data_IF_017300370060
#
_entry.id   IF_017300370060
#
_cell.length_a   1.000
_cell.length_b   1.000
_cell.length_c   1.000
_cell.angle_alpha   90.00
_cell.angle_beta   90.00
_cell.angle_gamma   90.00
#
_symmetry.space_group_name_H-M   'P 1'
#
loop_
_entity.id
_entity.type
_entity.pdbx_description
1 polymer ?
#
# COMPACT_ATOMS: atom_id res chain seq x y z
N UNK A 1 10.17 -48.42 65.77
CA UNK A 1 9.20 -47.28 66.83
C UNK A 1 7.87 -46.67 65.63
N UNK A 2 6.98 -47.08 65.98
CA UNK A 2 5.52 -46.30 65.18
C UNK A 2 5.67 -45.31 63.98
N UNK A 3 5.28 -46.04 62.95
CA UNK A 3 3.59 -46.59 62.21
C UNK A 3 2.55 -45.09 62.24
N UNK A 4 2.03 -44.61 61.39
CA UNK A 4 0.39 -44.56 61.42
C UNK A 4 0.20 -44.58 59.87
N UNK A 5 -1.24 -45.51 59.71
CA UNK A 5 -1.38 -45.55 58.44
C UNK A 5 -3.00 -44.07 57.92
N UNK A 6 -2.97 -44.31 56.39
CA UNK A 6 -4.59 -43.59 56.57
C UNK A 6 -4.66 -44.10 55.34
N UNK A 7 -5.47 -44.29 53.86
CA UNK A 7 -6.44 -44.67 53.66
C UNK A 7 -7.78 -43.81 53.23
N UNK A 8 -7.73 -43.13 51.71
CA UNK A 8 -8.95 -42.96 50.93
C UNK A 8 -9.49 -42.56 51.49
N UNK A 9 -10.87 -41.15 51.28
CA UNK A 9 -11.94 -41.12 50.91
C UNK A 9 -12.08 -40.09 49.32
N UNK A 10 -12.87 -40.44 48.81
CA UNK A 10 -13.66 -40.12 48.02
C UNK A 10 -14.76 -39.58 48.07
N UNK A 11 -14.71 -38.05 47.65
CA UNK A 11 -16.19 -37.05 47.24
C UNK A 11 -15.82 -35.93 45.89
N UNK A 12 -17.55 -36.37 45.09
CA UNK A 12 -17.50 -36.30 43.88
C UNK A 12 -17.85 -35.58 42.96
N UNK A 13 -17.67 -35.74 41.74
CA UNK A 13 -17.71 -34.64 40.19
C UNK A 13 -19.16 -34.10 40.68
N UNK A 14 -18.55 -32.76 40.89
CA UNK A 14 -19.75 -31.62 40.47
C UNK A 14 -19.71 -30.94 39.55
N UNK A 15 -20.44 -31.68 37.94
CA UNK A 15 -20.24 -30.77 36.80
C UNK A 15 -21.45 -29.41 37.29
N UNK A 16 -20.51 -28.88 37.02
CA UNK A 16 -21.40 -27.44 37.21
C UNK A 16 -21.52 -27.36 35.48
N UNK A 17 -22.93 -27.50 34.97
CA UNK A 17 -23.07 -26.81 33.77
C UNK A 17 -23.77 -25.96 33.33
N UNK A 18 -22.71 -24.61 33.37
CA UNK A 18 -22.62 -23.43 33.04
C UNK A 18 -23.34 -23.33 31.53
N UNK A 19 -24.77 -23.23 31.78
CA UNK A 19 -25.34 -22.76 30.62
C UNK A 19 -25.19 -21.31 29.77
N UNK A 20 -23.19 -21.60 29.08
CA UNK A 20 -23.22 -20.76 28.37
C UNK A 20 -24.05 -20.00 27.44
N UNK A 21 -24.82 -19.03 28.03
CA UNK A 21 -26.07 -18.08 27.02
C UNK A 21 -25.42 -17.53 25.97
N UNK A 22 -25.35 -17.84 24.89
CA UNK A 22 -24.63 -16.45 23.51
C UNK A 22 -25.18 -15.33 23.85
N UNK A 23 -25.08 -14.33 24.11
CA UNK A 23 -25.13 -13.17 23.98
C UNK A 23 -24.60 -13.41 22.74
N UNK A 24 -25.50 -12.82 21.34
CA UNK A 24 -25.35 -12.46 19.79
C UNK A 24 -25.07 -10.84 20.46
N UNK A 25 -24.29 -10.47 20.47
CA UNK A 25 -23.75 -8.54 20.09
C UNK A 25 -23.82 -8.81 18.80
N UNK A 26 -25.09 -8.48 18.02
CA UNK A 26 -24.60 -8.00 16.87
C UNK A 26 -24.00 -6.38 16.92
N UNK A 27 -22.88 -6.88 16.85
CA UNK A 27 -22.48 -5.50 16.23
C UNK A 27 -22.84 -4.74 15.22
N UNK A 28 -24.01 -3.93 15.37
CA UNK A 28 -24.30 -2.59 14.70
C UNK A 28 -23.45 -2.11 14.46
N UNK A 29 -23.05 -1.71 13.34
CA UNK A 29 -21.87 -0.67 12.65
C UNK A 29 -22.78 0.61 12.34
N UNK A 30 -23.00 0.99 13.32
CA UNK A 30 -23.35 2.20 12.94
C UNK A 30 -22.44 3.10 12.25
N UNK A 31 -22.70 3.06 10.99
CA UNK A 31 -22.12 4.02 10.02
C UNK A 31 -21.79 5.22 11.18
N UNK A 32 -20.76 5.96 11.60
CA UNK A 32 -20.24 7.14 12.04
C UNK A 32 -21.11 8.20 10.93
N UNK A 33 -21.79 8.79 11.26
CA UNK A 33 -22.23 10.00 10.36
C UNK A 33 -20.75 10.90 10.40
N UNK A 34 -19.87 10.47 9.63
CA UNK A 34 -18.89 11.65 8.94
C UNK A 34 -19.18 12.92 8.50
N UNK A 35 -18.43 13.58 8.75
CA UNK A 35 -19.58 14.81 8.11
C UNK A 35 -19.16 14.80 6.42
N UNK A 36 -19.65 15.31 5.99
CA UNK A 36 -19.73 15.62 4.34
C UNK A 36 -18.20 16.58 4.34
N UNK A 37 -17.59 16.13 3.49
CA UNK A 37 -16.41 16.78 2.99
C UNK A 37 -16.36 18.32 2.49
N UNK A 38 -15.84 19.23 3.57
CA UNK A 38 -15.80 20.22 2.79
C UNK A 38 -14.93 21.06 2.44
N UNK A 39 -14.41 21.84 1.52
CA UNK A 39 -13.59 22.38 1.14
C UNK A 39 -13.08 23.79 1.74
N UNK A 40 -11.44 24.19 1.88
CA UNK A 40 -11.12 24.86 2.84
C UNK A 40 -10.56 26.25 2.35
N UNK A 41 -10.54 25.99 0.64
CA UNK A 41 -10.48 27.34 0.03
C UNK A 41 -11.35 27.26 -1.11
N UNK A 42 -12.10 28.34 -0.77
CA UNK A 42 -13.08 29.21 -1.70
C UNK A 42 -12.76 29.39 -2.77
N UNK A 43 -11.58 28.96 -3.60
CA UNK A 43 -11.26 28.61 -5.11
C UNK A 43 -11.46 27.39 -5.49
N UNK A 44 -11.99 26.62 -4.44
CA UNK A 44 -11.55 25.29 -5.33
C UNK A 44 -13.47 24.72 -4.85
N UNK A 45 -14.06 23.95 -5.77
CA UNK A 45 -15.36 23.14 -5.54
C UNK A 45 -15.30 21.53 -5.34
N UNK A 46 -15.93 20.69 -4.86
CA UNK A 46 -15.96 19.62 -4.52
C UNK A 46 -17.16 18.94 -5.07
N UNK A 47 -17.15 18.13 -5.82
CA UNK A 47 -18.08 17.81 -6.94
C UNK A 47 -17.90 16.21 -6.06
N UNK A 48 -19.60 15.28 -6.29
CA UNK A 48 -19.32 13.75 -6.77
C UNK A 48 -18.99 13.83 -7.73
N UNK A 49 -17.96 12.94 -8.21
CA UNK A 49 -17.55 12.71 -9.30
C UNK A 49 -18.19 10.67 -9.98
N UNK A 50 -18.10 10.21 -8.70
CA UNK A 50 -18.07 8.30 -8.89
C UNK A 50 -18.91 8.21 -7.51
N UNK A 51 -19.30 7.15 -7.02
CA UNK A 51 -19.56 6.30 -5.87
C UNK A 51 -19.95 4.78 -5.81
N UNK A 52 -20.28 4.08 -5.10
CA UNK A 52 -20.88 2.73 -4.99
C UNK A 52 -22.60 3.16 -5.07
N UNK A 53 -22.99 2.18 -5.72
CA UNK A 53 -22.09 0.71 -6.09
C UNK A 53 -21.37 1.15 -7.36
N UNK A 54 -21.01 2.01 -8.01
CA UNK A 54 -20.36 2.27 -10.16
C UNK A 54 -18.87 1.64 -9.66
N UNK A 55 -18.24 1.89 -8.46
CA UNK A 55 -16.87 2.13 -7.80
C UNK A 55 -16.94 1.25 -6.54
N UNK A 56 -16.41 0.42 -6.58
CA UNK A 56 -15.62 -0.50 -4.91
C UNK A 56 -14.53 -0.09 -4.65
N UNK A 57 -14.72 -0.21 -3.24
CA UNK A 57 -13.04 0.18 -2.21
C UNK A 57 -12.23 0.80 -3.78
N UNK A 58 -12.38 1.84 -4.10
CA UNK A 58 -10.81 2.73 -4.63
C UNK A 58 -9.61 2.75 -3.63
N UNK A 59 -8.45 2.32 -4.84
CA UNK A 59 -7.42 2.90 -3.43
C UNK A 59 -6.12 3.14 -4.50
N UNK A 60 -6.48 3.62 -5.77
CA UNK A 60 -5.80 4.74 -6.50
C UNK A 60 -6.27 4.53 -7.66
N UNK A 61 -5.80 6.30 -8.07
CA UNK A 61 -6.43 6.96 -9.28
C UNK A 61 -4.95 7.41 -10.17
N UNK A 62 -5.36 7.34 -11.34
CA UNK A 62 -4.25 8.37 -12.23
C UNK A 62 -5.15 8.61 -13.75
N UNK A 63 -5.01 9.65 -14.41
CA UNK A 63 -6.06 9.87 -15.55
C UNK A 63 -4.77 9.61 -16.80
N UNK A 64 -5.57 8.87 -17.98
CA UNK A 64 -4.95 8.42 -18.96
C UNK A 64 -4.74 9.30 -19.97
N UNK A 65 -3.70 9.77 -20.84
CA UNK A 65 -3.22 10.40 -21.79
C UNK A 65 -4.44 11.67 -22.15
N UNK A 66 -5.48 10.90 -22.81
CA UNK A 66 -6.53 11.46 -23.08
C UNK A 66 -7.45 11.89 -21.94
N UNK A 67 -6.88 11.98 -20.65
CA UNK A 67 -7.75 12.80 -19.70
C UNK A 67 -8.35 11.98 -18.66
N UNK A 68 -8.72 10.67 -19.18
CA UNK A 68 -9.85 10.24 -18.78
C UNK A 68 -9.17 9.16 -17.55
N UNK A 69 -10.02 9.07 -16.45
CA UNK A 69 -10.26 8.71 -14.93
C UNK A 69 -9.72 7.07 -15.18
N UNK A 70 -8.76 6.72 -14.50
CA UNK A 70 -8.11 5.35 -14.23
C UNK A 70 -8.28 5.16 -12.87
N UNK A 71 -8.78 3.95 -12.02
CA UNK A 71 -9.21 3.58 -11.14
C UNK A 71 -8.88 2.36 -10.42
N UNK A 72 -7.99 1.88 -9.42
CA UNK A 72 -7.70 0.78 -8.78
C UNK A 72 -9.08 0.40 -7.85
N UNK A 73 -9.39 -0.48 -8.41
CA UNK A 73 -10.37 -1.22 -7.23
C UNK A 73 -9.91 -2.42 -6.81
N UNK A 74 -9.79 -2.50 -5.50
CA UNK A 74 -9.38 -3.37 -4.73
C UNK A 74 -10.20 -4.64 -4.26
N UNK A 75 -10.19 -5.90 -4.43
CA UNK A 75 -10.84 -6.84 -3.90
C UNK A 75 -10.16 -7.90 -2.94
N UNK A 76 -9.03 -7.66 -3.06
CA UNK A 76 -8.08 -8.70 -2.14
C UNK A 76 -7.27 -8.42 -1.20
N UNK A 77 -7.57 -7.49 -0.63
CA UNK A 77 -7.16 -6.39 0.50
C UNK A 77 -7.97 -7.00 1.86
N UNK A 78 -7.48 -7.84 1.93
CA UNK A 78 -8.45 -8.98 3.41
C UNK A 78 -9.66 -8.84 3.66
N UNK A 79 -10.50 -9.24 2.09
CA UNK A 79 -11.81 -9.76 2.13
C UNK A 79 -12.03 -10.37 3.55
N UNK A 80 -13.63 -9.98 3.66
CA UNK A 80 -14.20 -10.72 4.57
C UNK A 80 -14.62 -12.28 3.92
N UNK A 81 -14.44 -13.47 4.42
CA UNK A 81 -14.56 -14.99 4.24
C UNK A 81 -16.10 -14.87 3.33
N UNK A 82 -17.18 -14.15 3.59
CA UNK A 82 -18.17 -14.15 2.19
C UNK A 82 -17.94 -13.14 1.57
N UNK A 83 -17.22 -12.66 1.49
CA UNK A 83 -17.43 -12.00 -0.03
C UNK A 83 -17.58 -12.24 -1.56
N UNK A 84 -18.79 -11.58 -1.84
CA UNK A 84 -18.97 -12.25 -3.42
C UNK A 84 -18.57 -11.25 -4.52
N UNK A 85 -17.85 -10.30 -4.00
CA UNK A 85 -17.52 -9.48 -4.96
C UNK A 85 -15.96 -10.49 -6.21
N UNK A 86 -15.45 -9.91 -7.22
CA UNK A 86 -14.07 -10.29 -7.85
C UNK A 86 -12.86 -10.84 -6.86
N UNK A 87 -12.60 -12.15 -7.53
CA UNK A 87 -11.54 -12.73 -6.93
C UNK A 87 -10.30 -11.59 -6.42
N UNK A 88 -10.12 -10.88 -7.81
CA UNK A 88 -8.81 -10.38 -8.40
C UNK A 88 -9.58 -8.68 -8.39
N UNK A 89 -8.45 -7.81 -8.07
CA UNK A 89 -7.86 -6.42 -7.87
C UNK A 89 -7.92 -6.25 -9.45
N UNK A 90 -8.86 -5.35 -9.95
CA UNK A 90 -9.34 -4.43 -10.90
C UNK A 90 -8.61 -3.09 -11.44
N UNK A 91 -8.97 -2.59 -12.81
CA UNK A 91 -8.08 -1.11 -12.55
C UNK A 91 -9.22 -0.78 -14.08
N UNK A 92 -10.70 0.18 -13.50
CA UNK A 92 -11.36 0.77 -13.50
C UNK A 92 -11.39 1.89 -14.76
N UNK A 93 -12.06 2.14 -16.33
CA UNK A 93 -11.68 3.31 -16.86
C UNK A 93 -13.22 4.11 -16.69
N UNK A 94 -13.31 5.39 -16.14
CA UNK A 94 -14.21 5.87 -16.05
C UNK A 94 -14.68 7.20 -16.28
N UNK A 95 -15.32 7.63 -17.02
CA UNK A 95 -15.35 8.55 -18.15
C UNK A 95 -17.03 9.10 -17.84
N UNK A 96 -17.30 10.47 -17.94
CA UNK A 96 -18.28 11.52 -18.22
C UNK A 96 -18.33 12.02 -19.64
N UNK A 97 -19.24 11.47 -20.43
CA UNK A 97 -19.51 11.27 -21.55
C UNK A 97 -20.38 12.46 -22.06
N UNK A 98 -20.93 13.33 -21.01
CA UNK A 98 -21.99 14.25 -21.56
C UNK A 98 -21.98 15.81 -20.74
N UNK A 99 -19.98 15.59 -20.53
CA UNK A 99 -19.53 16.66 -19.42
C UNK A 99 -20.58 17.45 -18.07
N UNK A 100 -21.65 16.42 -17.61
CA UNK A 100 -21.96 17.11 -16.43
C UNK A 100 -21.39 16.83 -15.29
N UNK A 101 -19.88 17.08 -15.29
CA UNK A 101 -19.18 16.88 -14.12
C UNK A 101 -19.47 15.23 -13.26
N UNK A 102 -20.25 14.22 -13.84
CA UNK A 102 -20.95 13.17 -13.31
C UNK A 102 -19.90 11.78 -14.09
N UNK A 103 -19.52 10.56 -13.67
CA UNK A 103 -19.13 9.86 -14.52
C UNK A 103 -20.09 9.35 -14.82
N UNK A 104 -20.91 8.86 -16.23
CA UNK A 104 -21.84 8.05 -16.82
C UNK A 104 -21.56 6.62 -17.55
N UNK A 105 -20.24 6.33 -17.53
CA UNK A 105 -19.52 5.18 -17.88
C UNK A 105 -18.58 4.25 -17.25
N UNK A 106 -18.47 3.44 -16.84
CA UNK A 106 -17.58 2.49 -16.16
C UNK A 106 -17.38 1.22 -16.98
N UNK A 107 -16.50 1.33 -17.06
CA UNK A 107 -15.37 0.06 -17.88
C UNK A 107 -14.19 -0.40 -17.42
N UNK A 108 -13.90 -1.78 -17.38
CA UNK A 108 -12.81 -2.64 -17.09
C UNK A 108 -11.52 -2.40 -17.90
N UNK A 109 -10.50 -1.70 -17.48
CA UNK A 109 -9.32 -1.44 -18.80
C UNK A 109 -8.57 -3.00 -18.60
N UNK A 110 -7.89 -2.96 -17.00
CA UNK A 110 -7.44 -3.99 -16.58
C UNK A 110 -7.64 -5.27 -15.52
N UNK A 111 -7.30 -6.39 -15.35
CA UNK A 111 -8.38 -7.13 -14.43
C UNK A 111 -7.10 -8.11 -13.92
N UNK A 112 -7.45 -9.26 -12.85
CA UNK A 112 -7.04 -9.94 -12.81
C UNK A 112 -5.37 -10.10 -11.64
N UNK A 113 -5.41 -8.77 -11.25
CA UNK A 113 -4.63 -8.38 -10.11
C UNK A 113 -4.70 -8.80 -8.79
N UNK A 114 -3.42 -8.68 -7.42
CA UNK A 114 -3.65 -8.76 -6.23
C UNK A 114 -3.05 -7.93 -5.50
N UNK A 115 -3.39 -7.21 -4.52
CA UNK A 115 -2.67 -6.27 -3.33
C UNK A 115 -1.95 -5.63 -4.17
N UNK A 116 -3.18 -4.53 -5.14
CA UNK A 116 -2.61 -3.63 -5.89
C UNK A 116 -2.61 -2.51 -5.20
N UNK A 117 -1.73 -1.19 -5.34
CA UNK A 117 -1.48 -0.25 -3.88
C UNK A 117 -1.39 0.77 -5.06
N UNK A 118 -0.47 1.03 -6.56
CA UNK A 118 -0.71 1.94 -6.74
C UNK A 118 -0.90 2.20 -8.41
N UNK A 119 -1.39 3.37 -9.38
CA UNK A 119 -0.83 3.26 -10.33
C UNK A 119 -0.58 4.72 -11.09
N UNK A 120 -0.11 4.88 -11.66
CA UNK A 120 0.73 5.66 -12.50
C UNK A 120 0.75 6.20 -14.10
N UNK A 121 0.16 7.29 -14.80
CA UNK A 121 0.55 7.47 -16.29
C UNK A 121 2.39 7.56 -16.52
N UNK A 122 2.62 7.25 -17.23
CA UNK A 122 3.95 7.23 -17.20
C UNK A 122 4.21 8.16 -18.92
N UNK A 123 5.72 7.72 -19.56
CA UNK A 123 6.03 8.26 -20.61
C UNK A 123 5.07 7.34 -21.94
N UNK A 124 4.91 7.69 -22.75
CA UNK A 124 4.39 7.18 -24.07
C UNK A 124 2.79 6.64 -23.77
N UNK A 125 2.11 7.05 -22.69
CA UNK A 125 1.01 6.49 -22.88
C UNK A 125 0.45 5.14 -21.89
N UNK A 126 2.04 4.36 -21.36
CA UNK A 126 2.06 3.67 -20.22
C UNK A 126 1.37 3.88 -18.96
N UNK A 127 0.59 2.94 -18.49
CA UNK A 127 0.03 2.98 -17.05
C UNK A 127 0.59 2.15 -16.24
N UNK A 128 1.70 2.90 -15.37
CA UNK A 128 2.19 1.68 -14.77
C UNK A 128 1.48 1.34 -13.39
N UNK A 129 2.40 -0.14 -12.94
CA UNK A 129 1.03 -0.25 -11.60
C UNK A 129 2.20 -1.14 -11.10
N UNK A 130 1.48 -1.20 -9.56
CA UNK A 130 2.17 -1.84 -8.73
C UNK A 130 1.25 -2.29 -7.73
N UNK A 131 1.99 -3.58 -7.79
CA UNK A 131 0.96 -4.58 -6.75
C UNK A 131 2.32 -4.88 -5.16
N UNK A 132 1.62 -5.98 -4.34
CA UNK A 132 2.73 -6.11 -3.53
C UNK A 132 3.90 -6.72 -3.88
N UNK A 133 3.80 -7.29 -5.22
CA UNK A 133 4.94 -8.39 -5.24
C UNK A 133 5.61 -7.73 -6.85
N UNK A 134 5.04 -7.24 -7.33
CA UNK A 134 5.71 -6.29 -8.76
C UNK A 134 5.31 -4.90 -9.05
N UNK A 135 6.10 -4.31 -10.34
CA UNK A 135 5.86 -3.31 -10.61
C UNK A 135 5.79 -3.80 -12.33
N UNK A 136 4.51 -3.39 -13.19
CA UNK A 136 4.24 -3.89 -14.67
C UNK A 136 4.10 -2.47 -15.06
N UNK A 137 4.25 -2.47 -16.74
CA UNK A 137 3.40 -1.34 -17.18
C UNK A 137 2.43 -1.82 -18.12
N UNK A 138 1.14 -1.16 -18.08
CA UNK A 138 0.10 -1.95 -19.34
C UNK A 138 0.08 -0.87 -20.71
N UNK A 139 -0.64 -1.36 -21.42
CA UNK A 139 -0.88 -0.42 -22.78
C UNK A 139 -2.06 -0.82 -23.38
N UNK A 140 -3.29 -0.41 -24.11
CA UNK A 140 -3.98 -0.72 -24.90
C UNK A 140 -3.00 -0.03 -26.10
N UNK A 141 -2.89 -1.16 -27.59
CA UNK A 141 -2.38 -0.94 -28.45
C UNK A 141 -3.53 -1.33 -29.97
N UNK A 142 -4.17 -1.52 -29.45
CA UNK A 142 -5.43 -1.73 -31.01
C UNK A 142 -6.70 -0.56 -30.74
N UNK A 143 -6.69 0.01 -29.74
CA UNK A 143 -7.65 1.37 -29.09
C UNK A 143 -8.97 0.73 -28.57
N UNK A 144 -9.36 -0.36 -28.49
CA UNK A 144 -10.08 -0.84 -27.88
C UNK A 144 -11.03 -0.43 -26.46
N UNK A 145 -10.11 0.11 -25.58
CA UNK A 145 -10.02 0.62 -24.60
C UNK A 145 -10.04 -0.49 -23.26
N UNK A 146 -8.88 -1.54 -23.78
CA UNK A 146 -8.97 -2.28 -22.58
C UNK A 146 -7.31 -2.89 -23.14
N UNK A 147 -6.24 -2.97 -21.81
CA UNK A 147 -5.39 -2.93 -21.90
C UNK A 147 -4.57 -4.73 -22.44
N UNK A 148 -4.37 -4.67 -23.20
CA UNK A 148 -3.66 -5.99 -23.97
C UNK A 148 -1.95 -6.45 -24.26
N UNK A 149 -0.95 -5.13 -23.71
CA UNK A 149 0.11 -4.99 -23.45
C UNK A 149 0.68 -4.81 -22.24
N UNK A 150 1.52 -5.76 -21.68
CA UNK A 150 2.17 -5.54 -20.40
C UNK A 150 3.27 -6.19 -20.34
N UNK A 151 4.28 -5.42 -19.84
CA UNK A 151 5.77 -5.71 -19.40
C UNK A 151 5.81 -5.76 -17.95
N UNK A 152 6.85 -6.44 -18.16
CA UNK A 152 7.19 -6.58 -15.97
C UNK A 152 8.55 -4.91 -16.19
N UNK A 153 8.36 -4.28 -14.98
CA UNK A 153 9.16 -3.61 -14.84
C UNK A 153 10.41 -3.86 -13.32
N UNK A 154 9.67 -4.54 -12.30
CA UNK A 154 10.15 -5.13 -11.41
C UNK A 154 9.21 -5.88 -10.52
N UNK A 155 10.44 -7.01 -10.24
CA UNK A 155 9.07 -8.03 -8.98
C UNK A 155 10.34 -8.19 -7.37
N UNK A 156 9.59 -8.75 -6.65
CA UNK A 156 9.86 -8.57 -5.53
C UNK A 156 9.97 -10.39 -5.29
N UNK A 157 10.92 -10.93 -4.61
CA UNK A 157 10.98 -12.48 -4.38
C UNK A 157 10.74 -12.47 -2.77
N UNK A 158 9.97 -13.03 -1.71
CA UNK A 158 10.15 -12.52 -0.27
C UNK A 158 9.60 -13.53 -0.14
N UNK A 159 9.27 -14.28 1.33
CA UNK A 159 8.81 -14.62 2.10
C UNK A 159 7.19 -13.94 2.82
N UNK A 160 7.69 -12.24 2.95
CA UNK A 160 6.76 -11.71 3.31
C UNK A 160 5.63 -11.90 2.70
N UNK A 161 4.51 -11.63 3.50
CA UNK A 161 2.92 -11.95 3.00
C UNK A 161 2.01 -11.08 3.12
N UNK A 162 2.29 -9.28 4.11
CA UNK A 162 1.26 -8.68 4.47
C UNK A 162 1.19 -8.29 3.21
N UNK A 163 0.19 -7.65 2.59
CA UNK A 163 -0.46 -6.56 1.52
C UNK A 163 -0.82 -5.60 1.48
N UNK A 164 -0.28 -5.18 2.46
CA UNK A 164 0.59 -3.34 2.37
C UNK A 164 1.51 -3.18 2.01
N UNK A 165 2.42 -3.61 2.79
CA UNK A 165 4.15 -2.91 2.95
C UNK A 165 4.63 -3.97 1.44
N UNK A 166 4.28 -3.67 0.54
CA UNK A 166 4.99 -3.91 -0.58
C UNK A 166 5.69 -3.04 -1.49
N UNK A 167 5.50 -3.00 -2.82
CA UNK A 167 5.77 -2.01 -3.95
C UNK A 167 4.55 -1.19 -3.87
N UNK A 168 4.86 0.12 -4.21
CA UNK A 168 4.03 1.43 -4.10
C UNK A 168 4.51 2.52 -4.69
N UNK A 169 3.92 3.63 -4.81
CA UNK A 169 4.25 5.45 -4.48
C UNK A 169 4.90 5.11 -5.92
N UNK A 170 4.15 5.74 -6.60
CA UNK A 170 4.83 5.81 -8.62
C UNK A 170 4.69 7.07 -8.60
N UNK A 171 6.12 7.67 -8.90
CA UNK A 171 6.32 8.82 -9.43
C UNK A 171 7.72 8.77 -10.56
N UNK A 172 7.75 9.82 -11.05
CA UNK A 172 8.61 10.28 -12.47
C UNK A 172 9.07 11.64 -12.34
N UNK A 173 10.43 11.17 -12.33
CA UNK A 173 11.52 12.82 -12.51
C UNK A 173 10.98 13.25 -13.77
N UNK A 174 11.72 14.18 -14.13
CA UNK A 174 11.88 15.08 -15.44
C UNK A 174 12.96 14.60 -16.49
N UNK A 175 13.26 13.42 -15.99
CA UNK A 175 14.68 12.63 -16.60
C UNK A 175 14.25 11.23 -16.90
N UNK A 176 13.38 10.88 -17.04
CA UNK A 176 12.88 9.45 -17.10
C UNK A 176 12.96 8.51 -16.05
N UNK A 177 13.63 8.96 -14.67
CA UNK A 177 13.67 7.54 -14.02
C UNK A 177 12.00 7.54 -13.22
N UNK A 178 11.85 6.55 -12.73
CA UNK A 178 10.94 6.08 -12.14
C UNK A 178 11.34 5.52 -10.78
N UNK A 179 10.59 6.22 -9.78
CA UNK A 179 11.05 6.05 -8.88
C UNK A 179 9.66 5.37 -7.89
N UNK A 180 9.94 4.31 -6.74
CA UNK A 180 9.33 3.67 -6.09
C UNK A 180 9.38 3.16 -4.46
N UNK A 181 8.88 3.04 -4.13
CA UNK A 181 8.55 2.58 -2.35
C UNK A 181 8.70 0.71 -2.06
N UNK A 182 9.11 0.82 -1.45
CA UNK A 182 8.96 -0.93 -0.67
C UNK A 182 8.87 -0.76 0.89
N UNK A 183 7.40 -0.92 1.17
CA UNK A 183 7.62 -1.22 2.76
C UNK A 183 8.38 -2.35 3.46
N UNK A 184 8.55 -2.20 4.81
CA UNK A 184 9.47 -2.85 5.55
C UNK A 184 9.22 -4.51 5.39
N UNK A 185 8.30 -4.72 4.54
CA UNK A 185 8.31 -6.44 4.35
C UNK A 185 8.31 -7.42 5.33
N UNK A 186 7.69 -6.94 6.62
CA UNK A 186 7.97 -7.65 7.62
C UNK A 186 8.98 -7.90 7.97
N UNK A 187 10.23 -6.96 7.86
CA UNK A 187 11.43 -7.55 8.03
C UNK A 187 11.89 -8.66 7.54
N UNK A 188 11.15 -9.59 6.50
CA UNK A 188 11.54 -10.51 6.10
C UNK A 188 12.85 -9.95 4.87
N UNK A 189 13.56 -11.13 4.61
CA UNK A 189 14.14 -10.96 3.68
C UNK A 189 14.21 -10.84 2.03
N UNK A 190 14.63 -10.38 1.38
CA UNK A 190 13.96 -9.63 0.21
C UNK A 190 14.78 -9.61 -1.12
N UNK A 191 14.68 -10.35 -2.67
CA UNK A 191 15.66 -9.70 -3.81
C UNK A 191 14.42 -9.33 -4.49
N UNK A 192 14.78 -7.58 -4.67
CA UNK A 192 13.61 -7.05 -5.80
C UNK A 192 14.74 -6.98 -6.93
N UNK A 193 14.18 -7.86 -8.21
CA UNK A 193 14.73 -8.09 -9.64
C UNK A 193 14.45 -7.16 -10.36
N UNK A 194 14.78 -6.40 -11.27
CA UNK A 194 14.10 -5.05 -12.16
C UNK A 194 14.27 -6.06 -13.56
N UNK A 195 13.38 -5.41 -14.89
CA UNK A 195 13.34 -6.38 -16.11
C UNK A 195 15.18 -6.26 -17.07
N UNK A 196 15.95 -5.47 -16.55
CA UNK A 196 17.22 -5.57 -17.47
C UNK A 196 18.20 -7.17 -16.37
N UNK A 197 17.39 -7.51 -15.20
CA UNK A 197 17.94 -8.65 -14.34
C UNK A 197 18.87 -7.76 -13.16
N UNK A 198 19.45 -6.75 -13.12
CA UNK A 198 19.63 -5.70 -11.86
C UNK A 198 18.62 -6.08 -10.73
N UNK A 199 19.91 -6.39 -9.66
CA UNK A 199 19.27 -7.28 -8.50
C UNK A 199 19.70 -6.07 -7.23
N UNK A 200 18.70 -5.70 -5.90
CA UNK A 200 18.91 -5.54 -4.92
C UNK A 200 18.26 -6.48 -3.51
N UNK A 201 19.47 -7.20 -3.04
CA UNK A 201 19.05 -8.48 -2.04
C UNK A 201 19.21 -7.27 -0.30
N UNK A 202 18.02 -7.08 0.32
CA UNK A 202 18.08 -6.69 1.68
C UNK A 202 17.30 -7.65 2.76
N UNK A 203 17.37 -7.36 3.47
CA UNK A 203 16.42 -7.55 4.74
C UNK A 203 16.57 -7.31 6.27
N UNK A 204 15.87 -7.45 7.18
CA UNK A 204 15.86 -6.98 8.54
C UNK A 204 15.38 -5.76 8.81
N UNK A 205 15.86 -4.91 8.28
CA UNK A 205 15.78 -3.23 8.40
C UNK A 205 14.86 -2.64 7.22
N UNK A 206 13.76 -2.22 7.74
CA UNK A 206 12.90 -0.98 7.09
C UNK A 206 12.62 -1.10 5.57
N UNK A 207 11.65 -0.16 5.15
CA UNK A 207 11.25 0.22 4.10
C UNK A 207 12.47 0.85 3.21
N UNK A 208 12.30 0.97 1.72
CA UNK A 208 13.07 1.74 1.39
C UNK A 208 12.19 2.60 -0.29
N UNK A 209 13.07 3.59 -0.66
CA UNK A 209 13.03 4.15 -1.88
C UNK A 209 13.60 3.58 -2.66
N UNK A 210 13.52 3.13 -4.27
CA UNK A 210 14.30 2.60 -5.13
C UNK A 210 13.89 3.79 -6.94
N UNK A 211 15.10 3.58 -7.16
CA UNK A 211 14.62 3.98 -8.98
C UNK A 211 15.08 3.26 -9.87
N UNK A 212 14.79 3.49 -11.12
CA UNK A 212 14.76 2.67 -12.44
C UNK A 212 14.62 3.96 -13.52
N UNK A 213 14.85 3.15 -13.96
CA UNK A 213 14.65 3.41 -15.74
C UNK A 213 13.29 3.49 -16.13
N UNK A 214 12.46 4.26 -16.81
CA UNK A 214 11.11 4.23 -17.41
C UNK A 214 10.87 2.67 -18.12
N UNK A 215 11.81 1.71 -17.93
CA UNK A 215 11.72 0.31 -19.18
C UNK A 215 12.39 -0.72 -17.74
N UNK A 216 12.56 -0.24 -16.63
CA UNK A 216 13.03 -1.23 -15.41
C UNK A 216 14.38 -1.64 -15.26
N UNK A 217 15.23 -0.70 -15.80
CA UNK A 217 16.84 -0.84 -15.72
C UNK A 217 17.67 -0.16 -14.65
N UNK A 218 18.72 -0.48 -14.18
CA UNK A 218 19.23 0.19 -13.56
C UNK A 218 18.75 0.63 -12.11
N UNK A 219 18.38 -0.90 -11.75
CA UNK A 219 18.02 -0.65 -10.40
C UNK A 219 18.39 -0.24 -9.22
N UNK A 220 18.61 1.05 -8.34
CA UNK A 220 18.86 1.44 -7.31
C UNK A 220 18.22 1.91 -6.15
N UNK A 221 18.49 1.67 -5.13
CA UNK A 221 18.00 2.21 -3.71
C UNK A 221 18.69 3.43 -3.51
N UNK A 222 17.82 4.52 -3.73
CA UNK A 222 17.62 5.75 -3.19
C UNK A 222 18.04 6.01 -1.84
N UNK A 223 16.89 5.57 -0.99
CA UNK A 223 16.90 5.51 0.27
C UNK A 223 16.53 4.19 1.54
N UNK A 224 16.42 4.74 2.49
CA UNK A 224 16.33 3.35 3.65
C UNK A 224 15.98 4.19 4.62
N UNK A 225 15.35 3.28 5.79
CA UNK A 225 14.57 3.21 6.88
C UNK A 225 13.23 3.49 7.17
N UNK A 226 12.08 3.86 6.43
CA UNK A 226 11.09 3.77 5.79
C UNK A 226 10.03 2.64 6.84
N UNK A 227 8.97 3.05 7.25
CA UNK A 227 8.17 1.93 7.16
C UNK A 227 7.03 1.16 6.25
N UNK A 228 6.37 2.61 5.72
CA UNK A 228 5.98 2.25 4.36
C UNK A 228 6.14 3.36 3.73
N UNK A 229 7.07 3.74 2.30
CA UNK A 229 7.03 4.97 1.59
C UNK A 229 6.12 4.92 0.63
N UNK A 230 4.59 4.85 0.77
CA UNK A 230 3.50 4.64 0.08
C UNK A 230 3.44 5.92 -0.80
N UNK A 231 3.30 7.26 -0.52
CA UNK A 231 3.12 8.03 -1.59
C UNK A 231 4.43 8.93 -1.89
N UNK A 232 4.59 8.55 -3.00
CA UNK A 232 6.08 9.23 -3.52
C UNK A 232 5.57 10.57 -4.80
N UNK A 233 6.24 11.43 -4.54
CA UNK A 233 6.60 12.65 -5.66
C UNK A 233 7.51 13.20 -5.84
N UNK A 234 7.67 13.54 -7.02
CA UNK A 234 8.90 14.72 -7.47
C UNK A 234 8.37 16.10 -8.20
N UNK A 235 9.08 16.80 -7.25
CA UNK A 235 8.53 18.14 -7.97
C UNK A 235 9.68 18.55 -9.23
N UNK A 236 9.15 19.79 -9.38
CA UNK A 236 9.50 20.84 -10.60
C UNK A 236 11.32 20.65 -10.89
N UNK A 237 11.79 20.59 -9.45
CA UNK A 237 13.17 20.50 -9.47
C UNK A 237 13.88 19.29 -9.15
N UNK A 238 13.25 18.46 -9.09
CA UNK A 238 14.18 16.64 -9.06
C UNK A 238 13.77 16.44 -7.79
N UNK A 239 13.57 16.73 -6.93
CA UNK A 239 13.71 16.69 -5.30
C UNK A 239 12.22 15.76 -5.15
N UNK A 240 12.56 14.39 -4.37
CA UNK A 240 11.62 13.51 -4.12
C UNK A 240 11.03 13.61 -2.79
N UNK A 241 10.30 13.34 -2.79
CA UNK A 241 9.38 13.23 -1.55
C UNK A 241 8.38 12.43 -1.19
N UNK A 242 8.59 11.45 -0.06
CA UNK A 242 7.46 10.31 0.79
C UNK A 242 7.12 10.42 1.64
N UNK A 243 5.52 10.22 1.33
CA UNK A 243 5.10 10.07 2.82
C UNK A 243 5.23 8.42 3.14
N UNK A 244 5.51 8.42 4.13
CA UNK A 244 5.77 7.10 4.87
C UNK A 244 4.35 7.24 6.34
N UNK A 245 3.73 6.15 5.69
CA UNK A 245 2.96 5.94 7.11
C UNK A 245 3.73 5.29 8.06
N UNK A 246 3.00 5.75 9.05
CA UNK A 246 3.22 5.61 10.60
C UNK A 246 3.17 4.03 11.51
N UNK A 247 4.02 3.69 12.06
CA UNK A 247 3.82 1.85 12.71
C UNK A 247 2.86 2.52 13.60
N UNK A 248 1.60 1.62 13.79
CA UNK A 248 1.05 1.04 14.86
C UNK A 248 0.84 2.16 15.96
N UNK A 249 0.15 3.16 15.78
CA UNK A 249 0.05 4.77 16.27
C UNK A 249 1.38 5.70 16.72
N UNK A 250 2.11 5.99 16.09
CA UNK A 250 2.72 7.08 16.28
C UNK A 250 2.64 8.28 15.28
N UNK A 251 1.45 8.62 15.09
CA UNK A 251 1.08 10.38 14.29
C UNK A 251 2.64 10.76 14.49
N UNK A 252 2.86 11.72 13.70
CA UNK A 252 2.30 12.12 12.49
C UNK A 252 3.00 10.77 11.48
N UNK A 253 1.90 10.99 10.57
CA UNK A 253 2.76 10.23 9.32
C UNK A 253 3.86 11.19 8.70
N UNK A 254 5.01 10.51 7.97
CA UNK A 254 5.68 11.39 7.88
C UNK A 254 6.01 12.04 6.47
N UNK A 255 6.07 13.12 6.18
CA UNK A 255 6.10 13.92 4.78
C UNK A 255 7.99 13.99 4.77
N UNK A 256 8.65 13.46 4.20
CA UNK A 256 10.02 13.33 3.86
C UNK A 256 10.82 13.87 2.59
N UNK A 257 11.68 14.69 2.60
CA UNK A 257 12.33 14.98 1.86
C UNK A 257 13.45 14.07 1.04
N UNK A 258 13.36 12.82 0.18
CA UNK A 258 13.92 12.18 -0.09
C UNK A 258 15.26 12.16 -0.81
N UNK A 259 16.26 12.15 0.14
CA UNK A 259 18.05 11.89 -0.17
C UNK A 259 18.80 11.37 -0.42
N UNK A 260 19.58 11.28 -1.27
CA UNK A 260 20.01 9.82 -2.02
C UNK A 260 21.42 9.63 -0.81
N UNK A 261 21.63 8.37 -0.70
CA UNK A 261 21.84 7.68 0.55
C UNK A 261 21.30 7.72 1.78
N UNK A 262 20.35 8.86 1.96
CA UNK A 262 19.54 9.46 3.62
C UNK A 262 19.10 7.87 4.01
N UNK A 263 19.34 7.82 5.26
CA UNK A 263 18.48 6.77 6.38
C UNK A 263 17.73 7.71 7.02
N UNK A 264 15.97 7.03 6.89
CA UNK A 264 14.68 7.80 7.95
C UNK A 264 15.03 7.24 9.20
N UNK A 265 15.56 6.03 9.36
CA UNK A 265 15.83 5.72 10.98
C UNK A 265 14.99 4.77 11.51
N UNK A 266 14.44 4.18 10.81
CA UNK A 266 13.04 2.82 10.79
C UNK A 266 13.87 1.67 10.55
N UNK A 267 13.55 0.69 11.86
CA UNK A 267 14.17 -0.20 11.84
C UNK A 267 13.19 -1.16 12.48
N UNK A 268 13.12 -2.70 11.74
CA UNK A 268 11.96 -3.67 11.96
C UNK A 268 13.03 -4.36 13.13
N UNK A 269 13.71 -4.66 13.49
CA UNK A 269 14.86 -5.13 14.81
C UNK A 269 14.18 -4.53 15.88
N UNK A 270 13.86 -3.62 15.78
CA UNK A 270 13.22 -3.12 17.37
C UNK A 270 11.21 -3.27 17.25
N UNK A 271 10.79 -3.52 16.29
CA UNK A 271 9.56 -4.11 16.17
C UNK A 271 9.03 -3.36 15.58
N UNK A 272 7.92 -3.74 15.07
CA UNK A 272 6.78 -2.96 13.64
C UNK A 272 6.42 -1.94 13.87
N UNK A 273 6.04 -1.96 15.40
CA UNK A 273 5.54 -0.44 15.94
C UNK A 273 6.24 0.43 16.10
N UNK A 274 7.67 0.37 15.59
CA UNK A 274 8.78 1.55 15.95
C UNK A 274 8.33 2.58 16.90
N UNK A 275 7.86 2.00 18.29
CA UNK A 275 8.04 2.93 19.37
C UNK A 275 9.08 1.99 20.32
N UNK A 276 10.09 1.96 20.17
CA UNK A 276 11.30 1.34 20.63
C UNK A 276 12.32 2.75 20.63
N UNK A 277 12.59 2.65 22.22
CA UNK A 277 13.73 4.26 22.36
C UNK A 277 15.03 4.20 21.04
N UNK A 278 15.46 3.04 20.88
CA UNK A 278 16.04 3.02 19.60
C UNK A 278 15.95 3.40 17.96
N UNK A 279 14.57 3.59 18.04
CA UNK A 279 14.08 4.53 16.79
C UNK A 279 14.53 5.41 16.29
N UNK A 280 15.17 5.84 15.62
CA UNK A 280 15.40 7.00 14.87
C UNK A 280 14.60 8.05 14.16
N UNK A 281 13.25 7.79 14.09
CA UNK A 281 11.92 8.07 13.79
C UNK A 281 11.86 9.46 13.46
N UNK A 282 12.21 10.54 13.89
CA UNK A 282 12.39 11.72 13.38
C UNK A 282 13.87 12.41 13.28
N UNK A 283 15.01 11.38 12.86
CA UNK A 283 16.03 12.17 12.94
C UNK A 283 17.02 12.60 14.35
N UNK A 284 16.81 11.40 15.02
CA UNK A 284 16.89 11.65 16.92
C UNK A 284 18.82 11.22 16.87
N UNK A 285 18.82 10.72 15.90
CA UNK A 285 20.21 9.48 16.11
C UNK A 285 21.09 10.01 14.79
N UNK A 286 22.57 10.72 15.15
CA UNK A 286 23.27 10.45 14.06
C UNK A 286 23.41 9.94 12.77
N UNK A 287 23.54 10.52 11.96
CA UNK A 287 23.26 9.25 10.59
C UNK A 287 21.48 9.10 10.04
N UNK A 288 21.03 10.28 10.82
CA UNK A 288 19.52 9.39 10.17
C UNK A 288 18.64 11.19 10.29
N UNK A 289 17.75 11.07 8.97
CA UNK A 289 17.16 11.99 8.73
C UNK A 289 15.80 12.46 9.28
N UNK A 290 15.48 13.89 9.53
CA UNK A 290 14.02 14.16 9.63
C UNK A 290 13.09 14.10 8.91
N UNK A 291 11.77 14.06 9.47
CA UNK A 291 10.38 14.95 8.47
C UNK A 291 11.04 16.47 8.41
N UNK A 292 10.25 16.70 6.79
CA UNK A 292 10.19 18.16 6.44
C UNK A 292 9.14 19.02 7.60
N UNK A 293 10.40 20.13 7.89
CA UNK A 293 9.94 20.98 8.92
C UNK A 293 8.46 21.74 8.30
#
# INVERSE_FOLDING_TARGET
>A
MHALHSRWLGFPLALVTATAGLLSATLDVRRADAAEPSVLDERYELELFAADPDIVTPVGATFDARGRLLVIESHTHFPPQEYEGPKHDRIRLIEDTDADGRADRFRSFYEGTHATMSLRRGPADWIYVATRKEIFRLRDSDGDDVADVREEIARLETSGNYPHNGLGGLAFDAHGQLYFGLGENLGEPYELIAADGSRWKAGGEGGNVFRCSVDGRQLTRVATGFWNPFGICVDRHDRVFAVGNDPDGCPPCRLVHVVPTGDFGYQFRYGRSGKHPLQAWDGELPGTLPMVA
#
